data_IF_229839845588
#
_entry.id   IF_229839845588
#
_cell.length_a   1.000
_cell.length_b   1.000
_cell.length_c   1.000
_cell.angle_alpha   90.00
_cell.angle_beta   90.00
_cell.angle_gamma   90.00
#
_symmetry.space_group_name_H-M   'P 1'
#
loop_
_entity.id
_entity.type
_entity.pdbx_description
1 polymer ?
#
# COMPACT_ATOMS: atom_id res chain seq x y z
N UNK A 1 -2.30 3.01 6.61
CA UNK A 1 -0.79 2.01 6.38
C UNK A 1 0.63 3.22 6.18
N UNK A 2 0.72 3.78 7.46
CA UNK A 2 1.85 4.65 7.05
C UNK A 2 2.98 3.96 7.09
N UNK A 3 4.04 2.81 7.55
CA UNK A 3 4.49 2.48 7.64
C UNK A 3 4.86 2.05 6.09
N UNK A 4 4.22 0.85 5.77
CA UNK A 4 4.21 0.76 4.69
C UNK A 4 4.53 2.04 3.44
N UNK A 5 3.90 3.01 3.35
CA UNK A 5 3.95 3.97 2.25
C UNK A 5 5.15 4.62 2.83
N UNK A 6 5.69 5.02 3.95
CA UNK A 6 7.38 5.49 4.22
C UNK A 6 8.52 4.66 3.65
N UNK A 7 7.77 3.05 3.71
CA UNK A 7 9.49 2.00 3.41
C UNK A 7 9.21 2.68 1.97
N UNK A 8 7.95 2.40 1.31
CA UNK A 8 7.88 2.48 -0.62
C UNK A 8 8.67 3.99 -0.80
N UNK A 9 8.40 5.13 0.25
CA UNK A 9 8.76 6.23 -0.24
C UNK A 9 10.20 6.18 0.47
N UNK A 10 11.03 5.72 1.11
CA UNK A 10 12.18 5.67 1.09
C UNK A 10 12.95 5.08 0.71
N UNK A 11 13.09 3.99 0.07
CA UNK A 11 13.13 3.20 -1.25
C UNK A 11 13.50 3.47 -2.74
N UNK A 12 12.42 4.79 -2.98
CA UNK A 12 12.90 5.55 -3.87
C UNK A 12 13.64 6.92 -4.04
N UNK A 13 14.03 7.04 -2.36
CA UNK A 13 14.99 8.23 -1.99
C UNK A 13 13.72 9.68 -1.83
N UNK A 14 12.43 8.96 -1.74
CA UNK A 14 11.40 10.32 -1.21
C UNK A 14 11.78 10.32 0.60
N UNK A 15 11.28 12.26 0.84
CA UNK A 15 10.81 12.56 2.08
C UNK A 15 9.56 11.51 2.10
N UNK A 16 9.68 11.16 3.56
CA UNK A 16 7.88 11.09 3.79
C UNK A 16 7.60 11.76 5.00
N UNK A 17 8.38 12.83 5.17
CA UNK A 17 8.21 13.73 6.02
C UNK A 17 7.49 15.24 5.31
N UNK A 18 7.52 15.17 3.77
CA UNK A 18 7.02 15.73 2.84
C UNK A 18 6.47 15.33 2.00
N UNK A 19 4.88 14.49 1.70
CA UNK A 19 4.41 13.89 0.86
C UNK A 19 3.13 14.85 0.53
N UNK A 20 3.33 15.89 -0.41
CA UNK A 20 2.04 16.97 -0.94
C UNK A 20 1.73 17.84 0.00
N UNK A 21 2.25 17.76 0.86
CA UNK A 21 2.65 18.86 2.07
C UNK A 21 1.90 17.77 3.24
N UNK A 22 1.92 16.72 3.35
CA UNK A 22 1.89 15.69 4.43
C UNK A 22 2.90 15.43 5.39
N UNK A 23 3.12 15.57 6.38
CA UNK A 23 4.30 14.69 7.25
C UNK A 23 3.52 12.81 7.70
N UNK A 24 4.23 11.93 7.25
CA UNK A 24 3.74 10.60 6.77
C UNK A 24 4.35 10.28 8.01
N UNK A 25 5.13 11.04 8.50
CA UNK A 25 6.45 10.07 9.79
C UNK A 25 5.55 10.76 11.17
N UNK A 26 4.57 11.41 11.25
CA UNK A 26 3.87 12.34 12.04
C UNK A 26 2.91 11.43 12.74
N UNK A 27 2.40 10.39 11.40
CA UNK A 27 1.40 9.27 12.17
C UNK A 27 1.60 8.22 12.84
N UNK A 28 3.20 8.15 12.93
CA UNK A 28 3.53 7.21 13.60
C UNK A 28 4.20 7.75 14.80
N UNK A 29 3.91 8.79 15.54
CA UNK A 29 4.12 9.87 16.67
C UNK A 29 3.42 9.01 17.82
N UNK A 30 2.00 8.55 17.42
CA UNK A 30 0.59 8.49 19.02
C UNK A 30 1.06 6.78 18.79
N UNK A 31 1.76 6.70 19.95
CA UNK A 31 1.90 4.63 20.27
C UNK A 31 0.14 3.98 20.46
N UNK A 32 -0.64 4.92 21.16
CA UNK A 32 -1.68 4.36 21.30
C UNK A 32 -2.24 3.78 19.53
N UNK A 33 -2.27 5.02 18.64
CA UNK A 33 -2.58 4.69 16.89
C UNK A 33 -1.68 3.75 16.77
N UNK A 34 -0.55 3.55 16.77
CA UNK A 34 1.04 2.33 15.89
C UNK A 34 0.34 1.24 16.59
N UNK A 35 0.01 1.09 17.85
CA UNK A 35 -0.28 -0.16 18.83
C UNK A 35 -1.53 -0.73 18.48
N UNK A 36 -2.61 0.15 17.87
CA UNK A 36 -3.91 -0.41 17.29
C UNK A 36 -4.08 -2.00 16.96
N UNK A 37 -3.31 -2.20 16.52
CA UNK A 37 -3.01 -3.73 15.51
C UNK A 37 -2.16 -4.27 16.19
N UNK A 38 -1.98 -4.81 17.78
CA UNK A 38 -1.17 -5.15 18.34
C UNK A 38 0.52 -5.33 17.75
N UNK A 39 1.46 -6.26 18.01
CA UNK A 39 2.54 -6.58 17.42
C UNK A 39 2.72 -6.17 16.35
N UNK A 40 1.91 -6.32 15.30
CA UNK A 40 1.86 -5.95 14.08
C UNK A 40 2.43 -4.33 13.43
N UNK A 41 1.84 -3.66 14.55
CA UNK A 41 1.67 -2.57 13.69
C UNK A 41 3.08 -1.39 14.67
N UNK A 42 3.12 -2.03 15.64
CA UNK A 42 4.42 -1.68 16.39
C UNK A 42 5.86 -1.99 15.74
N UNK A 43 5.87 -2.79 14.93
CA UNK A 43 7.02 -3.91 14.13
C UNK A 43 7.25 -3.34 13.23
N UNK A 44 6.60 -2.52 12.18
CA UNK A 44 6.29 -2.35 10.91
C UNK A 44 6.47 -0.67 10.98
N UNK A 45 6.27 0.03 12.38
CA UNK A 45 6.75 1.24 12.75
C UNK A 45 7.97 1.34 12.53
N UNK A 46 8.35 0.51 13.36
CA UNK A 46 10.07 0.20 13.83
C UNK A 46 10.66 0.14 12.77
N UNK A 47 10.42 -0.86 11.86
CA UNK A 47 10.66 -0.81 10.81
C UNK A 47 11.07 0.35 9.83
N UNK A 48 9.75 1.28 9.84
CA UNK A 48 9.86 2.32 9.01
C UNK A 48 10.90 3.12 9.72
N UNK A 49 10.76 3.44 10.47
CA UNK A 49 11.63 4.68 11.32
C UNK A 49 13.06 3.91 10.99
N UNK A 50 13.60 2.99 11.13
CA UNK A 50 15.04 2.73 10.97
C UNK A 50 15.42 2.65 9.64
N UNK A 51 14.33 2.36 8.61
CA UNK A 51 14.89 2.53 7.40
C UNK A 51 15.86 3.21 7.28
N UNK A 52 15.69 4.63 7.38
CA UNK A 52 16.52 5.85 6.46
C UNK A 52 17.20 6.63 8.32
N UNK A 53 16.83 6.22 10.00
CA UNK A 53 16.88 6.59 10.60
C UNK A 53 16.44 7.66 11.20
N UNK A 54 15.02 7.53 10.54
CA UNK A 54 13.79 8.99 11.04
C UNK A 54 13.84 9.51 12.36
N UNK A 55 13.62 10.34 12.43
CA UNK A 55 13.40 10.84 13.76
C UNK A 55 11.75 11.28 13.84
N UNK A 56 11.31 10.83 15.31
CA UNK A 56 9.69 10.71 15.69
C UNK A 56 9.06 12.30 15.65
N UNK A 57 8.39 12.65 14.92
CA UNK A 57 7.78 13.97 15.24
C UNK A 57 7.49 14.38 16.49
N UNK A 58 7.44 15.12 17.07
CA UNK A 58 6.82 16.17 18.17
C UNK A 58 5.62 16.65 17.70
N UNK A 59 4.57 15.99 18.09
CA UNK A 59 2.91 16.04 18.04
C UNK A 59 2.35 16.27 19.40
N UNK A 60 0.87 16.99 19.24
CA UNK A 60 0.04 16.87 20.54
C UNK A 60 -0.48 15.72 20.95
N UNK A 61 -0.11 14.34 20.17
CA UNK A 61 -0.09 13.01 20.99
C UNK A 61 -0.18 12.63 22.42
N UNK A 62 -1.23 12.63 23.11
CA UNK A 62 -0.84 12.12 24.55
C UNK A 62 0.13 11.09 25.24
N UNK A 63 0.02 10.48 24.30
CA UNK A 63 1.08 8.40 24.32
C UNK A 63 2.35 8.94 23.39
N UNK A 64 3.16 9.98 23.19
CA UNK A 64 4.05 9.76 22.36
C UNK A 64 4.94 8.36 22.06
N UNK A 65 5.19 7.85 20.63
CA UNK A 65 5.78 6.76 20.41
C UNK A 65 7.29 7.19 20.50
N UNK A 66 8.03 6.01 21.03
CA UNK A 66 9.34 5.97 21.27
C UNK A 66 9.67 4.49 20.63
N UNK A 67 11.16 4.34 20.21
CA UNK A 67 12.02 3.06 19.50
C UNK A 67 11.59 2.60 21.10
N UNK A 68 12.11 2.59 22.04
CA UNK A 68 12.21 1.74 23.18
C UNK A 68 10.75 1.52 23.47
N UNK A 69 9.90 1.82 23.59
CA UNK A 69 8.36 1.89 23.69
C UNK A 69 7.87 0.62 22.88
N UNK A 70 8.41 0.94 21.34
CA UNK A 70 8.20 -0.19 20.21
C UNK A 70 8.76 -1.58 20.51
N UNK A 71 9.76 -1.22 20.92
CA UNK A 71 11.04 -2.93 21.65
C UNK A 71 10.10 -3.39 22.76
N UNK A 72 9.44 -2.83 23.93
CA UNK A 72 9.31 -3.07 25.16
C UNK A 72 7.70 -3.69 24.60
N UNK A 73 7.04 -3.10 23.64
CA UNK A 73 5.44 -3.60 23.13
C UNK A 73 6.31 -4.93 22.45
N UNK A 74 6.89 -4.76 21.04
CA UNK A 74 7.23 -6.00 20.86
C UNK A 74 7.84 -7.37 21.49
N UNK A 75 8.90 -7.04 22.22
CA UNK A 75 8.69 -8.25 23.25
C UNK A 75 7.78 -8.96 24.20
N UNK A 76 6.86 -7.99 24.61
CA UNK A 76 5.70 -8.66 25.60
C UNK A 76 5.20 -9.09 25.00
N UNK A 77 5.21 -9.87 23.33
CA UNK A 77 4.11 -10.68 22.52
C UNK A 77 5.52 -11.58 23.10
N UNK A 78 6.43 -12.26 23.36
CA UNK A 78 7.22 -13.24 23.73
C UNK A 78 6.67 -14.40 24.58
N UNK A 79 6.26 -15.65 24.18
CA UNK A 79 5.68 -16.45 24.80
C UNK A 79 7.14 -17.50 25.32
N UNK A 80 6.73 -18.42 26.21
CA UNK A 80 7.75 -19.25 27.00
C UNK A 80 8.36 -19.69 25.87
N UNK A 81 7.86 -20.46 24.88
CA UNK A 81 8.54 -21.22 24.11
C UNK A 81 9.30 -20.31 22.62
N UNK A 82 9.55 -19.01 22.94
CA UNK A 82 10.28 -18.36 22.31
C UNK A 82 9.21 -17.85 20.93
N UNK A 83 7.84 -18.40 20.56
CA UNK A 83 7.62 -17.79 19.88
C UNK A 83 6.95 -15.88 20.21
N UNK A 84 6.63 -15.12 19.18
CA UNK A 84 5.77 -14.32 19.09
C UNK A 84 4.70 -14.13 18.38
N UNK A 85 3.21 -13.96 19.45
CA UNK A 85 2.26 -14.29 18.26
C UNK A 85 1.05 -13.29 19.16
N UNK A 86 0.17 -12.37 18.79
CA UNK A 86 -0.91 -11.91 19.57
C UNK A 86 -2.69 -12.68 18.21
N UNK A 87 -2.50 -13.66 17.26
CA UNK A 87 -3.22 -13.96 16.54
C UNK A 87 -2.71 -15.59 16.83
N UNK A 88 -3.06 -17.09 17.27
CA UNK A 88 -3.49 -17.93 17.55
C UNK A 88 -2.96 -18.38 15.65
N UNK A 89 -2.07 -19.78 15.44
CA UNK A 89 -1.66 -19.90 14.50
C UNK A 89 -1.51 -19.71 13.05
N UNK A 90 -0.60 -18.12 14.12
CA UNK A 90 0.02 -17.60 12.57
C UNK A 90 1.55 -17.27 13.55
N UNK A 91 1.83 -18.28 14.36
CA UNK A 91 3.55 -17.67 14.78
C UNK A 91 4.81 -17.66 14.25
N UNK A 92 5.32 -18.25 13.36
CA UNK A 92 6.21 -18.19 12.73
C UNK A 92 6.46 -17.07 11.85
N UNK A 93 5.19 -16.46 11.28
CA UNK A 93 5.13 -14.94 10.47
C UNK A 93 5.48 -14.15 11.76
N UNK A 94 4.75 -13.99 12.73
CA UNK A 94 5.14 -13.00 13.93
C UNK A 94 5.78 -12.88 14.18
N UNK A 95 6.62 -14.13 14.69
CA UNK A 95 8.03 -14.29 15.10
C UNK A 95 9.16 -14.03 13.81
N UNK A 96 9.14 -13.86 12.99
CA UNK A 96 10.01 -13.88 11.66
C UNK A 96 9.83 -11.93 11.60
N UNK A 97 8.59 -11.53 11.87
CA UNK A 97 7.99 -10.28 11.77
C UNK A 97 8.68 -9.81 12.95
N UNK A 98 9.28 -9.71 14.23
CA UNK A 98 9.67 -9.73 15.46
C UNK A 98 11.09 -9.49 15.03
N UNK A 99 11.51 -10.56 14.76
CA UNK A 99 13.11 -10.53 14.30
C UNK A 99 13.46 -9.41 13.69
N UNK A 100 12.53 -9.63 12.53
CA UNK A 100 13.06 -8.41 11.51
C UNK A 100 13.13 -6.86 12.11
N UNK A 101 12.35 -6.73 13.24
CA UNK A 101 11.63 -5.39 13.23
C UNK A 101 13.05 -5.01 14.64
N UNK A 102 13.41 -6.29 15.70
CA UNK A 102 14.60 -6.33 16.40
C UNK A 102 15.92 -6.27 15.92
N UNK A 103 16.29 -6.80 14.72
CA UNK A 103 17.70 -6.71 14.30
C UNK A 103 18.61 -5.78 14.49
N UNK A 104 18.40 -4.32 14.24
CA UNK A 104 18.84 -3.41 14.27
C UNK A 104 19.50 -2.98 15.97
N UNK A 105 18.68 -3.93 17.36
CA UNK A 105 18.41 -3.45 18.23
C UNK A 105 19.82 -5.29 19.55
N UNK A 106 20.80 -5.66 18.24
CA UNK A 106 21.13 -6.85 18.77
C UNK A 106 22.12 -6.48 20.00
N UNK A 107 22.42 -5.39 20.09
CA UNK A 107 23.16 -4.53 21.31
C UNK A 107 22.51 -4.86 22.80
N UNK A 108 20.87 -4.55 22.54
CA UNK A 108 20.41 -5.07 24.07
C UNK A 108 20.05 -6.33 24.42
N UNK A 109 20.76 -6.67 25.78
CA UNK A 109 20.88 -7.61 26.39
C UNK A 109 19.11 -8.61 26.14
N UNK A 110 18.40 -7.61 26.29
CA UNK A 110 16.81 -8.07 26.67
C UNK A 110 16.55 -8.67 24.94
N UNK A 111 16.71 -7.82 24.17
CA UNK A 111 16.65 -7.95 22.70
C UNK A 111 17.45 -9.05 21.96
N UNK A 112 18.41 -8.96 22.16
CA UNK A 112 19.46 -10.52 21.92
C UNK A 112 18.94 -11.46 22.64
N UNK A 113 18.52 -11.79 23.85
CA UNK A 113 17.91 -12.80 24.49
C UNK A 113 16.29 -13.37 23.44
N UNK A 114 15.33 -12.71 22.94
CA UNK A 114 14.53 -12.65 22.44
C UNK A 114 14.71 -13.10 21.59
N UNK A 115 15.70 -12.62 20.75
CA UNK A 115 15.88 -13.09 19.13
C UNK A 115 16.19 -14.57 19.03
N UNK A 116 17.24 -14.69 19.90
CA UNK A 116 17.92 -16.21 20.09
C UNK A 116 16.91 -17.16 20.75
N UNK A 117 15.80 -16.89 21.37
CA UNK A 117 14.48 -17.73 21.43
C UNK A 117 13.49 -17.79 20.58
N UNK A 118 13.68 -17.06 20.06
CA UNK A 118 12.55 -16.97 18.46
C UNK A 118 13.70 -17.93 17.40
N UNK A 119 14.59 -17.25 17.27
CA UNK A 119 15.47 -18.49 16.44
C UNK A 119 15.26 -19.77 16.52
N UNK A 120 15.14 -20.31 18.00
CA UNK A 120 14.68 -21.81 18.56
C UNK A 120 13.80 -22.17 18.17
N UNK A 121 12.80 -21.64 18.31
CA UNK A 121 11.06 -21.45 18.11
C UNK A 121 10.94 -21.93 16.76
N UNK A 122 11.58 -20.99 15.88
CA UNK A 122 11.66 -21.04 14.06
C UNK A 122 12.57 -22.08 13.76
N UNK A 123 13.28 -22.65 14.30
CA UNK A 123 14.21 -23.96 14.28
C UNK A 123 13.31 -25.06 14.49
N UNK A 124 12.44 -25.47 15.83
CA UNK A 124 11.46 -26.29 16.00
C UNK A 124 10.45 -26.06 15.26
N UNK A 125 9.72 -25.02 15.00
CA UNK A 125 8.57 -25.22 14.11
C UNK A 125 8.61 -25.64 12.62
N UNK A 126 10.08 -25.81 11.91
CA UNK A 126 9.69 -26.16 10.36
C UNK A 126 9.66 -27.51 10.73
N UNK A 127 8.61 -27.73 9.34
CA UNK A 127 7.95 -29.07 8.86
C UNK A 127 9.57 -29.84 7.91
N UNK A 128 9.19 -31.11 8.30
CA UNK A 128 9.59 -32.21 7.35
C UNK A 128 9.63 -31.74 5.81
N UNK A 129 9.29 -30.60 5.24
CA UNK A 129 9.07 -30.44 3.81
C UNK A 129 10.23 -28.47 3.72
N UNK A 130 10.45 -28.64 4.84
CA UNK A 130 11.20 -27.45 4.96
C UNK A 130 10.50 -26.08 5.16
N UNK A 131 9.62 -25.97 5.02
CA UNK A 131 8.51 -24.81 5.16
C UNK A 131 7.79 -24.70 6.72
N UNK A 132 7.07 -24.06 6.93
CA UNK A 132 6.19 -23.91 8.35
C UNK A 132 4.70 -23.79 8.28
N UNK A 133 3.70 -24.45 8.65
CA UNK A 133 2.80 -24.73 8.76
C UNK A 133 2.13 -22.87 9.38
N UNK A 134 0.78 -23.14 8.51
CA UNK A 134 -0.06 -21.66 9.44
C UNK A 134 -0.96 -21.76 9.80
N UNK A 135 -1.92 -20.93 10.14
CA UNK A 135 -3.34 -21.37 10.20
C UNK A 135 -4.06 -21.42 8.86
N UNK A 136 -3.50 -20.58 7.80
CA UNK A 136 -3.90 -20.59 6.33
C UNK A 136 -3.30 -21.41 5.19
N UNK A 137 -2.61 -22.09 6.13
CA UNK A 137 -1.58 -23.02 5.24
C UNK A 137 -0.31 -22.65 4.98
N UNK A 138 0.72 -23.49 4.28
CA UNK A 138 2.15 -22.91 4.03
C UNK A 138 1.83 -22.07 2.85
N UNK A 139 3.12 -21.34 2.75
CA UNK A 139 2.97 -20.28 1.51
C UNK A 139 4.42 -19.87 1.36
N UNK A 140 4.82 -19.45 0.38
CA UNK A 140 6.37 -19.08 -0.15
C UNK A 140 6.20 -17.73 0.83
N UNK A 141 5.44 -17.17 1.31
CA UNK A 141 5.99 -15.95 1.82
C UNK A 141 6.32 -15.97 2.94
N UNK A 142 5.37 -17.23 3.49
CA UNK A 142 6.05 -17.50 5.34
C UNK A 142 7.77 -17.94 5.49
N UNK A 143 8.45 -19.01 4.59
CA UNK A 143 9.28 -19.49 4.24
C UNK A 143 10.11 -17.97 3.98
N UNK A 144 9.67 -17.04 3.27
CA UNK A 144 10.58 -15.85 2.52
C UNK A 144 10.48 -15.01 3.64
N UNK A 145 10.15 -14.72 4.04
CA UNK A 145 9.99 -13.54 5.63
C UNK A 145 10.88 -14.43 6.79
N UNK A 146 10.81 -15.50 6.91
CA UNK A 146 11.72 -16.25 7.89
C UNK A 146 13.07 -16.40 7.21
N UNK A 147 13.28 -16.15 5.98
CA UNK A 147 14.93 -16.52 5.03
C UNK A 147 15.13 -14.92 5.68
N UNK A 148 14.07 -13.43 5.09
CA UNK A 148 14.96 -12.88 5.00
C UNK A 148 15.13 -12.20 6.91
N UNK A 149 14.31 -12.74 7.96
CA UNK A 149 14.51 -12.50 9.24
C UNK A 149 15.78 -13.11 10.17
N UNK A 150 16.19 -14.50 9.32
CA UNK A 150 17.03 -14.98 9.93
C UNK A 150 18.42 -14.31 9.49
N UNK A 151 18.27 -14.18 8.12
CA UNK A 151 19.37 -12.76 7.37
C UNK A 151 19.35 -12.20 8.26
N UNK A 152 18.87 -11.18 8.61
CA UNK A 152 18.72 -9.72 9.72
C UNK A 152 19.59 -9.86 10.54
N UNK A 153 19.09 -11.10 11.34
CA UNK A 153 19.75 -11.36 12.29
C UNK A 153 21.51 -12.03 12.44
N UNK A 154 21.86 -12.11 11.58
CA UNK A 154 23.03 -13.01 11.33
C UNK A 154 23.22 -14.49 11.24
N UNK A 155 21.88 -15.12 10.61
CA UNK A 155 21.86 -16.21 10.72
C UNK A 155 21.78 -16.79 9.32
N UNK A 156 22.71 -17.49 8.75
CA UNK A 156 22.35 -18.14 7.52
C UNK A 156 21.00 -19.19 7.26
N UNK A 157 20.16 -18.65 6.03
CA UNK A 157 19.63 -19.60 5.41
C UNK A 157 19.61 -20.89 5.38
N UNK A 158 21.22 -21.24 5.39
CA UNK A 158 21.74 -22.67 5.12
C UNK A 158 22.11 -23.26 6.56
N UNK A 159 22.13 -22.40 8.11
CA UNK A 159 21.96 -23.22 9.14
C UNK A 159 21.49 -24.50 9.37
N UNK A 160 22.25 -25.63 9.61
CA UNK A 160 21.97 -26.86 9.72
C UNK A 160 20.69 -27.06 10.76
N UNK A 161 20.56 -26.32 11.70
CA UNK A 161 19.24 -25.95 12.10
C UNK A 161 18.08 -26.03 11.44
N UNK A 162 17.74 -25.22 10.39
CA UNK A 162 17.14 -24.63 9.70
C UNK A 162 16.70 -25.99 8.32
N UNK A 163 17.36 -27.30 8.56
CA UNK A 163 17.24 -28.34 7.45
C UNK A 163 16.40 -29.88 8.11
N UNK A 164 15.50 -29.91 7.80
CA UNK A 164 14.10 -30.77 8.45
C UNK A 164 14.32 -32.24 7.98
N UNK A 165 14.79 -33.22 8.03
CA UNK A 165 14.68 -34.66 6.81
C UNK A 165 15.30 -34.21 5.42
N UNK A 166 16.30 -33.73 5.11
CA UNK A 166 16.78 -33.17 4.50
C UNK A 166 16.81 -32.22 3.12
N UNK A 167 15.73 -31.26 4.13
CA UNK A 167 14.95 -30.50 2.89
C UNK A 167 15.44 -29.04 3.93
N UNK A 168 15.69 -28.18 3.54
CA UNK A 168 15.94 -26.77 3.87
C UNK A 168 14.72 -25.86 3.59
N UNK A 169 14.61 -24.80 4.04
CA UNK A 169 14.51 -23.23 3.79
C UNK A 169 14.25 -22.53 2.05
N UNK A 170 15.96 -23.39 1.21
CA UNK A 170 15.68 -23.38 -0.10
C UNK A 170 14.68 -24.17 -0.63
N UNK A 171 15.06 -25.51 -0.01
CA UNK A 171 14.45 -26.38 -0.95
C UNK A 171 13.12 -26.17 -0.92
N UNK A 172 12.25 -25.59 0.22
CA UNK A 172 10.56 -25.13 0.47
C UNK A 172 10.18 -24.06 -0.54
N UNK A 173 11.16 -23.06 -0.47
CA UNK A 173 10.88 -21.89 -1.24
C UNK A 173 10.75 -21.76 -2.86
N UNK A 174 11.85 -22.73 -3.22
CA UNK A 174 12.08 -22.94 -4.43
C UNK A 174 11.06 -23.94 -5.18
N UNK A 175 10.55 -24.67 -3.99
CA UNK A 175 9.45 -26.00 -4.86
C UNK A 175 8.20 -24.98 -4.97
N UNK A 176 7.86 -23.91 -4.43
CA UNK A 176 7.02 -22.78 -5.11
C UNK A 176 7.36 -22.08 -6.31
N UNK A 177 7.83 -22.30 -7.19
CA UNK A 177 8.59 -22.18 -8.63
C UNK A 177 7.16 -21.82 -9.13
N UNK A 178 6.80 -20.91 -10.12
CA UNK A 178 5.41 -21.19 -10.90
C UNK A 178 6.11 -19.84 -11.63
N UNK A 179 6.04 -20.10 -13.25
CA UNK A 179 6.80 -19.14 -14.56
C UNK A 179 8.22 -18.70 -13.74
N UNK A 180 7.97 -17.75 -14.23
CA UNK A 180 8.82 -16.47 -14.30
C UNK A 180 9.15 -15.90 -12.62
N UNK A 181 8.50 -16.63 -12.05
CA UNK A 181 8.26 -16.08 -10.28
C UNK A 181 7.89 -17.23 -9.30
N UNK A 182 7.24 -16.88 -8.31
CA UNK A 182 6.86 -17.91 -7.30
C UNK A 182 5.11 -18.24 -6.91
N UNK A 183 4.56 -19.03 -6.49
CA UNK A 183 3.34 -18.80 -6.61
C UNK A 183 3.43 -18.81 -4.78
N UNK A 184 1.91 -18.48 -4.07
CA UNK A 184 1.60 -18.10 -3.03
C UNK A 184 1.80 -19.47 -2.38
N UNK A 185 0.93 -20.71 -2.86
CA UNK A 185 0.61 -22.16 -2.40
C UNK A 185 0.37 -22.87 -3.42
N UNK A 186 0.11 -23.97 -2.95
CA UNK A 186 -0.20 -24.98 -4.01
C UNK A 186 -1.73 -25.46 -4.04
N UNK A 187 -2.33 -24.28 -5.17
CA UNK A 187 -3.53 -24.59 -5.01
C UNK A 187 -4.13 -25.82 -6.07
N UNK A 188 -5.37 -26.56 -5.90
CA UNK A 188 -5.64 -27.92 -6.41
C UNK A 188 -4.54 -28.80 -7.28
N UNK A 189 -3.15 -28.85 -6.22
CA UNK A 189 -2.02 -29.40 -6.73
C UNK A 189 -1.08 -28.93 -7.48
N UNK A 190 -1.17 -27.65 -8.17
CA UNK A 190 -0.76 -26.65 -9.14
C UNK A 190 -0.21 -25.75 -8.27
N UNK A 191 0.88 -24.65 -8.78
CA UNK A 191 1.30 -23.28 -8.66
C UNK A 191 1.20 -22.53 -9.34
N UNK A 192 0.27 -21.70 -9.52
CA UNK A 192 0.28 -20.90 -10.10
C UNK A 192 1.09 -19.30 -9.79
N UNK A 193 1.60 -18.83 -10.92
CA UNK A 193 2.66 -17.49 -10.74
C UNK A 193 1.61 -16.57 -9.35
N UNK A 194 2.09 -15.63 -8.49
CA UNK A 194 1.75 -15.22 -7.53
C UNK A 194 2.43 -13.82 -7.66
N UNK A 195 2.42 -12.75 -7.62
CA UNK A 195 3.16 -11.30 -7.34
C UNK A 195 3.36 -11.15 -6.35
N UNK A 196 2.79 -11.82 -5.33
CA UNK A 196 2.80 -11.30 -3.61
C UNK A 196 3.62 -12.45 -3.12
N UNK A 197 3.65 -13.46 -3.57
CA UNK A 197 4.99 -14.70 -3.32
C UNK A 197 6.40 -14.34 -4.01
N UNK A 198 6.06 -13.78 -4.83
CA UNK A 198 7.21 -13.51 -6.14
C UNK A 198 7.93 -12.30 -5.59
N UNK A 199 7.49 -11.22 -5.09
CA UNK A 199 8.13 -9.81 -4.64
C UNK A 199 8.84 -10.31 -2.97
N UNK A 200 8.17 -11.24 -2.38
CA UNK A 200 8.59 -11.75 -1.04
C UNK A 200 9.67 -12.82 -1.46
N UNK A 201 9.95 -13.45 -2.31
CA UNK A 201 10.78 -14.33 -2.61
C UNK A 201 12.16 -13.45 -2.71
N UNK A 202 11.64 -12.60 -3.95
CA UNK A 202 13.09 -11.62 -4.20
C UNK A 202 13.92 -11.15 -2.91
N UNK A 203 12.85 -10.70 -2.21
CA UNK A 203 13.02 -10.17 -0.75
C UNK A 203 13.98 -11.04 0.20
N UNK A 204 13.86 -12.36 0.23
CA UNK A 204 14.18 -13.21 0.80
C UNK A 204 15.68 -13.49 -0.45
N UNK A 205 16.05 -13.72 -1.49
CA UNK A 205 16.94 -14.22 -1.91
C UNK A 205 17.89 -12.53 -1.99
N UNK A 206 17.51 -11.91 -1.88
CA UNK A 206 18.35 -10.56 -1.66
C UNK A 206 18.73 -10.24 -0.39
N UNK A 207 17.94 -10.53 0.87
CA UNK A 207 18.43 -10.85 1.85
C UNK A 207 19.59 -11.34 2.70
N UNK A 208 19.28 -13.05 2.09
CA UNK A 208 20.11 -13.79 2.50
C UNK A 208 21.57 -13.40 1.31
N UNK A 209 21.89 -12.89 0.23
CA UNK A 209 22.83 -12.39 -0.16
C UNK A 209 23.83 -11.60 0.73
N UNK A 210 23.10 -10.76 2.12
CA UNK A 210 23.77 -9.93 2.81
C UNK A 210 23.28 -10.09 4.27
N UNK A 211 23.93 -11.13 4.43
CA UNK A 211 23.95 -11.59 5.87
C UNK A 211 24.29 -10.44 7.08
N UNK A 212 23.32 -10.52 7.84
CA UNK A 212 23.73 -9.51 9.18
C UNK A 212 23.40 -8.36 8.52
N UNK A 213 22.45 -8.06 7.76
CA UNK A 213 22.15 -6.45 6.85
C UNK A 213 20.63 -6.27 7.24
N UNK A 214 20.27 -5.12 7.44
CA UNK A 214 18.60 -4.84 7.82
C UNK A 214 18.16 -4.40 6.17
N UNK A 215 17.05 -5.75 5.52
CA UNK A 215 16.57 -5.30 4.45
C UNK A 215 16.08 -4.14 3.85
N UNK A 216 16.09 -3.34 4.83
CA UNK A 216 15.04 -1.78 4.56
C UNK A 216 15.96 -0.78 5.28
N UNK A 217 17.02 -1.39 5.37
CA UNK A 217 17.97 -0.29 5.00
C UNK A 217 18.72 1.03 3.49
N UNK A 218 17.83 2.03 4.28
CA UNK A 218 17.79 2.93 2.77
C UNK A 218 18.34 3.97 2.79
N UNK A 219 19.20 4.13 3.94
CA UNK A 219 19.99 5.22 4.10
C UNK A 219 21.31 5.75 2.88
N UNK A 220 21.81 4.61 2.06
CA UNK A 220 22.51 4.96 0.48
C UNK A 220 21.43 5.55 -0.09
N UNK A 221 20.42 5.15 -0.20
CA UNK A 221 19.48 5.58 -1.15
C UNK A 221 19.43 7.08 -1.48
N UNK A 222 20.34 7.51 -2.46
CA UNK A 222 20.38 9.06 -2.70
C UNK A 222 18.94 9.37 -3.19
N UNK A 223 18.83 10.84 -2.34
CA UNK A 223 17.66 11.38 -2.62
C UNK A 223 17.12 11.85 -4.16
N UNK A 224 15.78 11.72 -4.19
CA UNK A 224 15.22 12.10 -5.01
C UNK A 224 14.36 13.29 -5.44
N UNK A 225 15.09 14.69 -5.65
CA UNK A 225 14.48 15.44 -4.87
C UNK A 225 13.64 16.21 -6.32
N UNK A 226 12.77 15.45 -7.01
CA UNK A 226 11.87 15.46 -8.15
C UNK A 226 10.34 15.98 -7.49
N UNK A 227 9.77 17.34 -7.88
CA UNK A 227 8.90 17.72 -7.10
C UNK A 227 7.83 16.74 -7.11
N UNK A 228 7.23 16.69 -5.64
CA UNK A 228 6.42 16.01 -5.76
C UNK A 228 5.19 17.14 -5.07
N UNK A 229 3.99 17.30 -5.86
CA UNK A 229 2.90 18.10 -5.52
C UNK A 229 2.90 18.26 -4.26
N UNK A 230 3.10 19.33 -3.44
CA UNK A 230 2.73 20.00 -2.57
C UNK A 230 1.08 20.03 -1.60
N UNK A 231 0.85 20.11 -0.36
CA UNK A 231 -0.47 21.49 -0.56
C UNK A 231 -0.76 21.90 -1.72
N UNK A 232 -0.44 22.89 -2.18
CA UNK A 232 -0.60 24.06 -3.27
C UNK A 232 -1.21 22.69 -4.96
N UNK A 233 0.12 21.25 -4.60
CA UNK A 233 -0.25 20.76 -6.12
C UNK A 233 1.24 20.93 -6.48
N UNK A 234 1.44 20.02 -7.75
CA UNK A 234 2.12 19.58 -8.71
C UNK A 234 2.91 21.31 -9.39
N UNK A 235 3.91 21.55 -9.84
CA UNK A 235 4.23 22.74 -10.87
C UNK A 235 3.50 22.62 -12.06
N UNK A 236 2.82 23.89 -12.39
CA UNK A 236 2.10 23.53 -13.35
C UNK A 236 0.37 23.23 -13.20
N UNK A 237 0.20 22.49 -11.77
CA UNK A 237 -1.53 22.88 -11.33
C UNK A 237 -2.21 24.06 -11.78
N UNK A 238 -3.02 23.88 -12.40
CA UNK A 238 -4.23 24.61 -12.47
C UNK A 238 -4.44 25.32 -11.11
N UNK A 239 -4.99 26.59 -11.30
CA UNK A 239 -4.91 27.35 -9.74
C UNK A 239 -6.71 27.03 -9.43
N UNK A 240 -7.33 26.68 -9.92
CA UNK A 240 -8.99 26.39 -9.43
C UNK A 240 -8.98 24.61 -9.25
N UNK A 241 -8.04 24.04 -9.44
CA UNK A 241 -8.04 22.74 -8.78
C UNK A 241 -7.75 22.52 -7.32
N UNK A 242 -8.87 21.87 -6.48
CA UNK A 242 -8.95 22.55 -5.31
C UNK A 242 -9.48 20.18 -5.25
N UNK A 243 -8.20 19.79 -4.47
CA UNK A 243 -8.47 18.32 -3.94
C UNK A 243 -9.64 18.46 -3.09
N UNK A 244 -10.70 17.95 -2.64
CA UNK A 244 -11.10 17.92 -1.17
C UNK A 244 -10.74 17.06 -0.25
N UNK A 245 -10.97 17.40 0.68
CA UNK A 245 -10.62 16.70 2.00
C UNK A 245 -11.28 15.98 2.67
N UNK A 246 -11.07 15.01 3.87
CA UNK A 246 -11.51 13.54 4.04
C UNK A 246 -13.15 14.44 5.00
N UNK A 247 -14.31 14.46 4.92
CA UNK A 247 -15.46 15.02 5.45
C UNK A 247 -15.93 14.28 6.72
N UNK A 248 -15.71 12.72 6.52
CA UNK A 248 -15.86 11.48 7.17
C UNK A 248 -15.86 10.40 7.13
N UNK A 249 -16.34 9.56 7.81
CA UNK A 249 -16.55 7.63 7.44
C UNK A 249 -17.61 7.74 6.60
N UNK A 250 -17.49 7.24 5.14
CA UNK A 250 -18.50 6.75 4.22
C UNK A 250 -18.44 5.28 3.94
N UNK A 251 -19.43 4.55 4.14
CA UNK A 251 -19.28 3.16 3.63
C UNK A 251 -20.61 2.78 2.92
N UNK A 252 -20.58 1.85 2.24
CA UNK A 252 -21.81 1.00 1.29
C UNK A 252 -21.90 -0.12 2.18
N UNK A 253 -23.40 -0.42 2.19
CA UNK A 253 -23.84 -1.88 2.65
C UNK A 253 -23.59 -3.05 1.12
N UNK A 254 -23.51 -2.87 -0.22
CA UNK A 254 -23.29 -3.39 -1.01
C UNK A 254 -21.71 -3.43 -1.57
N UNK A 255 -20.84 -2.94 -1.01
CA UNK A 255 -19.33 -3.21 -1.02
C UNK A 255 -18.65 -4.41 -0.48
N UNK A 256 -19.31 -5.30 0.38
CA UNK A 256 -18.78 -5.95 1.09
C UNK A 256 -18.85 -7.75 0.59
N UNK A 257 -17.41 -8.30 0.38
CA UNK A 257 -17.26 -9.94 -0.38
C UNK A 257 -16.43 -10.17 -0.26
N UNK A 258 -15.99 -11.38 -1.07
CA UNK A 258 -14.46 -11.92 -1.18
C UNK A 258 -13.74 -10.94 -1.98
N UNK A 259 -14.17 -10.73 -3.13
CA UNK A 259 -13.40 -9.77 -3.85
C UNK A 259 -13.38 -8.32 -3.03
N UNK A 260 -13.64 -7.59 -2.93
CA UNK A 260 -14.54 -6.45 -2.22
C UNK A 260 -13.11 -5.55 -1.70
N UNK A 261 -12.46 -6.38 -0.74
CA UNK A 261 -11.05 -5.56 0.10
C UNK A 261 -10.38 -4.48 -0.79
N UNK A 262 -10.11 -4.42 -1.78
CA UNK A 262 -9.30 -3.54 -2.79
C UNK A 262 -10.53 -2.15 -3.37
N UNK A 263 -11.40 -2.99 -3.45
CA UNK A 263 -12.59 -2.03 -4.26
C UNK A 263 -13.61 -1.20 -3.25
N UNK A 264 -13.55 -2.10 -1.54
CA UNK A 264 -13.87 -1.01 -0.67
C UNK A 264 -13.52 0.24 -0.04
N UNK A 265 -11.87 -0.08 -0.27
CA UNK A 265 -11.17 1.05 0.70
C UNK A 265 -10.88 1.80 -0.62
N UNK A 266 -11.01 1.99 -1.68
CA UNK A 266 -11.02 2.76 -3.18
C UNK A 266 -12.53 3.68 -2.86
N UNK A 267 -13.23 2.87 -3.01
CA UNK A 267 -14.64 3.66 -2.80
C UNK A 267 -14.74 4.33 -1.66
N UNK A 268 -14.59 3.53 -0.17
CA UNK A 268 -14.91 4.35 0.71
C UNK A 268 -13.90 5.78 1.24
N UNK A 269 -12.54 5.85 0.73
CA UNK A 269 -11.90 6.53 0.43
C UNK A 269 -11.99 7.89 -0.36
N UNK A 270 -12.62 7.42 -1.57
CA UNK A 270 -13.43 8.48 -2.60
C UNK A 270 -14.71 9.08 -2.10
N UNK A 271 -15.36 8.47 -1.69
CA UNK A 271 -16.69 8.41 -0.57
C UNK A 271 -16.88 9.77 0.43
N UNK A 272 -15.88 9.43 1.67
CA UNK A 272 -15.06 10.34 2.50
C UNK A 272 -14.80 11.80 2.33
N UNK A 273 -14.54 12.04 0.82
CA UNK A 273 -13.91 13.10 0.24
C UNK A 273 -15.27 13.58 -0.31
N UNK A 274 -16.12 13.11 -0.19
CA UNK A 274 -17.81 13.50 -1.31
C UNK A 274 -17.44 13.20 -2.99
N UNK A 275 -16.23 12.62 -2.97
CA UNK A 275 -16.35 12.39 -4.11
C UNK A 275 -17.60 11.76 -4.91
N UNK A 276 -17.54 10.23 -4.35
CA UNK A 276 -19.09 9.71 -4.36
C UNK A 276 -19.91 9.72 -3.44
N UNK A 277 -20.72 9.43 -3.95
CA UNK A 277 -22.20 9.87 -3.06
C UNK A 277 -23.11 8.69 -3.11
N UNK A 278 -22.86 7.67 -3.63
CA UNK A 278 -23.66 6.54 -3.45
C UNK A 278 -25.15 6.86 -4.21
N UNK A 279 -26.18 5.89 -4.15
CA UNK A 279 -27.48 6.33 -4.67
C UNK A 279 -28.58 6.46 -4.13
N UNK A 280 -29.90 6.84 -3.58
CA UNK A 280 -30.70 7.32 -3.13
C UNK A 280 -31.13 6.53 -2.00
N UNK A 281 -30.93 4.74 -3.09
CA UNK A 281 -31.24 3.75 -1.77
C UNK A 281 -29.97 3.26 -0.99
N UNK A 282 -28.67 4.42 -0.73
CA UNK A 282 -27.84 4.21 0.19
C UNK A 282 -26.79 3.27 -0.43
N UNK A 283 -27.07 2.46 -1.18
CA UNK A 283 -26.10 1.63 -1.87
C UNK A 283 -24.93 2.29 -3.26
N UNK A 284 -23.72 1.07 -3.21
CA UNK A 284 -22.90 1.92 -4.47
C UNK A 284 -22.96 1.38 -5.91
N UNK A 285 -23.40 0.42 -6.01
CA UNK A 285 -23.65 -0.47 -6.94
C UNK A 285 -22.66 -0.66 -7.59
N UNK A 286 -21.43 -1.71 -7.52
CA UNK A 286 -20.12 -2.30 -8.34
C UNK A 286 -20.66 -2.42 -9.56
N UNK A 287 -21.55 -2.92 -9.97
CA UNK A 287 -21.63 -3.95 -11.10
C UNK A 287 -22.61 -2.81 -12.26
N UNK A 288 -23.04 -1.42 -11.72
CA UNK A 288 -23.95 -0.74 -12.42
C UNK A 288 -22.98 -0.35 -13.79
N UNK A 289 -23.21 -0.28 -14.48
CA UNK A 289 -22.47 1.04 -15.59
C UNK A 289 -22.45 1.76 -15.54
N UNK A 290 -21.19 3.00 -15.76
CA UNK A 290 -21.29 4.24 -15.03
C UNK A 290 -21.80 5.41 -17.03
N UNK A 291 -22.60 6.25 -16.24
CA UNK A 291 -22.84 6.97 -17.34
C UNK A 291 -21.92 8.03 -17.79
N UNK A 292 -21.62 8.52 -18.70
CA UNK A 292 -21.15 9.72 -18.93
C UNK A 292 -21.00 11.46 -18.46
N UNK A 293 -22.11 11.22 -17.63
CA UNK A 293 -22.30 12.51 -17.42
C UNK A 293 -22.25 12.12 -15.26
N UNK A 294 -22.08 11.11 -14.45
CA UNK A 294 -21.97 10.65 -13.76
C UNK A 294 -19.95 10.56 -13.56
N UNK A 295 -19.76 10.06 -14.43
CA UNK A 295 -18.12 10.15 -14.38
C UNK A 295 -17.93 11.64 -14.45
N UNK A 296 -17.93 12.59 -15.77
CA UNK A 296 -17.90 14.00 -15.86
C UNK A 296 -17.90 14.34 -14.17
N UNK A 297 -19.07 14.51 -13.51
CA UNK A 297 -19.39 14.90 -12.42
C UNK A 297 -18.35 14.27 -11.08
N UNK A 298 -17.87 12.94 -11.21
CA UNK A 298 -16.66 12.50 -10.13
C UNK A 298 -15.46 12.60 -10.53
N UNK A 299 -15.21 13.45 -12.01
CA UNK A 299 -13.81 13.83 -12.12
C UNK A 299 -13.65 15.15 -11.58
N UNK A 300 -15.05 16.00 -11.82
CA UNK A 300 -15.18 17.29 -10.90
C UNK A 300 -15.34 17.60 -9.99
N UNK A 301 -15.46 16.58 -9.06
CA UNK A 301 -15.66 16.37 -7.60
C UNK A 301 -14.27 16.08 -7.01
N UNK A 302 -13.32 15.43 -8.07
CA UNK A 302 -12.49 14.61 -7.54
C UNK A 302 -11.37 15.84 -7.42
N UNK A 303 -11.46 16.96 -8.69
CA UNK A 303 -10.74 18.14 -8.87
C UNK A 303 -11.34 19.88 -8.20
N UNK A 304 -12.15 19.40 -7.54
CA UNK A 304 -13.05 20.50 -6.54
C UNK A 304 -13.13 22.16 -7.60
N UNK A 305 -13.79 21.57 -8.96
CA UNK A 305 -14.05 22.11 -9.77
C UNK A 305 -15.33 22.78 -9.60
N UNK A 306 -15.22 24.39 -10.26
CA UNK A 306 -16.78 25.18 -9.99
C UNK A 306 -16.57 25.63 -11.69
N UNK A 307 -18.28 25.52 -12.17
CA UNK A 307 -18.30 26.01 -13.29
C UNK A 307 -18.67 27.43 -13.61
N UNK A 308 -18.24 28.16 -14.30
CA UNK A 308 -18.24 29.68 -14.40
C UNK A 308 -19.13 30.17 -15.60
N UNK A 309 -19.54 29.32 -16.44
CA UNK A 309 -21.39 29.63 -17.41
C UNK A 309 -21.47 28.16 -17.12
N UNK A 310 -22.89 28.05 -18.00
CA UNK A 310 -24.06 27.16 -18.06
C UNK A 310 -23.11 25.92 -19.12
N UNK A 311 -23.49 24.57 -18.96
CA UNK A 311 -23.05 24.03 -20.04
C UNK A 311 -23.84 24.40 -21.44
N UNK A 312 -22.64 24.12 -22.89
CA UNK A 312 -22.36 24.16 -23.79
C UNK A 312 -23.64 23.42 -24.81
N UNK A 313 -23.44 22.13 -24.17
CA UNK A 313 -24.40 21.24 -25.01
C UNK A 313 -25.51 21.29 -25.10
N UNK A 314 -26.08 20.76 -26.11
CA UNK A 314 -27.66 21.05 -26.69
C UNK A 314 -28.47 20.27 -25.82
N UNK A 315 -27.78 18.76 -25.48
CA UNK A 315 -28.77 17.80 -24.72
C UNK A 315 -28.03 17.82 -23.23
N UNK A 316 -27.77 18.42 -22.75
CA UNK A 316 -27.60 19.00 -21.06
C UNK A 316 -28.67 20.51 -20.87
N UNK A 317 -29.67 19.80 -20.09
CA UNK A 317 -30.77 20.69 -19.74
C UNK A 317 -30.12 21.18 -18.58
N UNK A 318 -30.20 22.79 -18.35
CA UNK A 318 -29.84 23.64 -17.33
C UNK A 318 -30.52 22.92 -16.16
N UNK A 319 -31.51 22.60 -15.64
CA UNK A 319 -31.72 21.82 -14.96
C UNK A 319 -31.41 20.50 -14.48
N UNK A 320 -30.74 19.75 -15.42
CA UNK A 320 -30.30 18.31 -14.69
C UNK A 320 -29.15 18.55 -13.54
N UNK A 321 -29.11 17.38 -12.63
CA UNK A 321 -28.16 17.25 -11.58
C UNK A 321 -27.11 17.86 -11.94
N UNK A 322 -26.55 16.81 -12.93
CA UNK A 322 -25.39 16.88 -14.11
C UNK A 322 -24.99 18.12 -14.53
N UNK A 323 -25.71 19.46 -14.79
CA UNK A 323 -25.22 20.25 -15.56
C UNK A 323 -24.27 21.06 -15.59
N UNK A 324 -23.84 21.35 -13.86
CA UNK A 324 -22.56 22.06 -13.41
C UNK A 324 -21.42 21.59 -13.68
N UNK A 325 -21.51 20.11 -13.21
CA UNK A 325 -20.18 19.52 -13.50
C UNK A 325 -20.05 19.19 -14.70
N UNK A 326 -21.01 19.05 -15.83
CA UNK A 326 -20.63 18.68 -17.16
C UNK A 326 -20.12 20.16 -17.92
N UNK A 327 -20.63 21.25 -17.28
CA UNK A 327 -20.22 22.85 -17.95
C UNK A 327 -18.95 22.95 -17.08
N UNK A 328 -18.52 22.78 -16.04
CA UNK A 328 -17.12 22.48 -15.24
C UNK A 328 -16.09 21.56 -16.44
N UNK A 329 -16.35 20.40 -16.46
CA UNK A 329 -15.53 19.30 -17.00
C UNK A 329 -15.67 20.35 -18.60
N UNK A 330 -16.19 20.58 -19.36
CA UNK A 330 -16.42 21.48 -20.46
C UNK A 330 -15.18 22.44 -20.55
N UNK A 331 -15.46 23.45 -19.83
CA UNK A 331 -14.79 24.26 -19.48
C UNK A 331 -13.11 24.10 -19.06
N UNK A 332 -12.97 23.22 -18.86
CA UNK A 332 -11.50 23.08 -18.46
C UNK A 332 -11.07 21.73 -19.04
N UNK A 333 -11.45 21.80 -19.97
CA UNK A 333 -11.09 20.55 -21.21
C UNK A 333 -10.68 19.27 -21.23
N UNK A 334 -11.66 18.82 -20.19
CA UNK A 334 -11.59 17.67 -19.67
C UNK A 334 -12.80 16.81 -20.81
N UNK A 335 -13.54 17.56 -20.91
CA UNK A 335 -14.40 16.01 -22.11
C UNK A 335 -14.62 17.59 -22.96
N UNK A 336 -15.22 16.71 -24.22
CA UNK A 336 -14.79 17.63 -25.54
C UNK A 336 -16.43 17.76 -26.64
N UNK A 337 -17.53 16.36 -26.01
CA UNK A 337 -18.62 16.08 -26.27
C UNK A 337 -18.50 14.95 -27.56
N UNK A 338 -19.17 14.39 -28.27
CA UNK A 338 -19.57 13.62 -29.24
C UNK A 338 -19.23 13.81 -30.62
N UNK A 339 -19.84 15.72 -30.85
CA UNK A 339 -20.22 16.38 -32.07
C UNK A 339 -21.38 16.73 -31.86
N UNK A 340 -21.43 17.74 -33.12
CA UNK A 340 -23.04 18.18 -33.21
C UNK A 340 -23.65 19.24 -31.65
N UNK A 341 -22.51 19.42 -30.84
CA UNK A 341 -22.91 20.62 -30.24
C UNK A 341 -23.69 19.87 -28.85
N UNK A 342 -23.23 17.97 -29.09
CA UNK A 342 -23.93 17.28 -28.25
C UNK A 342 -22.97 16.73 -26.93
N UNK A 343 -23.53 16.28 -25.56
CA UNK A 343 -22.11 15.70 -24.57
C UNK A 343 -22.77 13.98 -24.71
N UNK A 344 -24.07 13.76 -24.80
CA UNK A 344 -24.85 12.03 -24.61
C UNK A 344 -24.49 12.15 -23.14
N UNK A 345 -25.60 12.95 -22.16
CA UNK A 345 -24.82 12.62 -20.99
C UNK A 345 -25.17 11.24 -20.11
N UNK A 346 -26.83 10.51 -20.74
CA UNK A 346 -27.16 9.01 -20.15
C UNK A 346 -26.50 7.82 -21.25
N UNK A 347 -25.33 8.44 -22.10
CA UNK A 347 -24.71 7.22 -22.72
C UNK A 347 -23.51 6.50 -21.76
N UNK A 348 -24.14 5.44 -21.59
CA UNK A 348 -22.54 4.35 -21.19
C UNK A 348 -20.87 5.04 -21.62
N UNK A 349 -20.50 5.75 -20.58
CA UNK A 349 -18.83 5.79 -20.83
C UNK A 349 -18.07 4.38 -21.08
N UNK A 350 -17.25 4.19 -21.75
CA UNK A 350 -15.76 3.27 -22.07
C UNK A 350 -14.74 3.65 -21.44
N UNK A 351 -14.08 2.52 -21.04
CA UNK A 351 -12.76 2.58 -20.51
C UNK A 351 -11.99 3.73 -21.13
N UNK A 352 -12.07 3.06 -22.87
CA UNK A 352 -11.05 4.41 -23.76
C UNK A 352 -11.37 5.93 -22.81
N UNK A 353 -12.50 6.39 -22.94
CA UNK A 353 -13.18 7.97 -22.82
C UNK A 353 -12.98 8.08 -21.57
N UNK A 354 -12.64 7.07 -20.43
CA UNK A 354 -12.09 7.76 -18.99
C UNK A 354 -11.22 7.81 -18.74
N UNK A 355 -10.08 7.19 -19.45
CA UNK A 355 -8.81 7.35 -19.93
C UNK A 355 -8.20 8.39 -19.87
N UNK A 356 -9.02 8.51 -21.17
CA UNK A 356 -8.72 10.21 -21.98
C UNK A 356 -8.74 11.58 -20.84
N UNK A 357 -9.84 11.47 -20.23
CA UNK A 357 -10.99 12.21 -18.95
C UNK A 357 -9.33 12.37 -17.70
N UNK A 358 -8.87 10.97 -17.87
CA UNK A 358 -8.22 11.21 -16.09
C UNK A 358 -6.86 11.94 -17.28
N UNK A 359 -6.40 11.69 -18.16
CA UNK A 359 -5.27 11.86 -18.41
C UNK A 359 -4.94 13.75 -18.59
N UNK A 360 -6.29 14.21 -19.30
CA UNK A 360 -6.67 15.68 -19.23
C UNK A 360 -6.47 16.36 -17.81
N UNK A 361 -7.19 15.64 -16.88
CA UNK A 361 -7.46 15.67 -15.73
C UNK A 361 -5.92 15.61 -14.54
N UNK A 362 -4.99 14.49 -15.25
CA UNK A 362 -3.92 14.88 -14.79
C UNK A 362 -2.76 15.62 -15.21
N UNK A 363 -3.27 16.70 -16.53
CA UNK A 363 -2.25 17.15 -17.07
C UNK A 363 -3.10 18.62 -16.14
N UNK A 364 -3.95 18.76 -15.93
CA UNK A 364 -4.52 19.91 -15.07
C UNK A 364 -4.63 19.85 -13.99
N UNK A 365 -3.95 19.14 -13.20
CA UNK A 365 -3.09 18.62 -12.04
C UNK A 365 -1.85 18.93 -11.88
N UNK A 366 -1.04 19.23 -13.11
CA UNK A 366 0.10 18.70 -13.06
C UNK A 366 1.17 17.82 -12.99
N UNK A 367 0.82 16.82 -13.39
CA UNK A 367 1.15 15.45 -13.58
C UNK A 367 1.98 15.18 -14.73
N UNK A 368 1.42 15.68 -15.69
CA UNK A 368 2.23 15.08 -16.92
C UNK A 368 2.31 16.56 -17.68
N UNK A 369 2.63 16.37 -19.24
CA UNK A 369 2.33 17.17 -20.17
C UNK A 369 1.76 16.60 -21.37
N UNK A 370 1.22 16.78 -22.02
CA UNK A 370 -0.05 16.68 -23.04
C UNK A 370 1.58 15.98 -24.14
N UNK A 371 1.51 15.04 -24.93
CA UNK A 371 2.13 14.15 -25.79
C UNK A 371 1.88 14.66 -27.24
N UNK A 372 2.72 14.79 -27.67
CA UNK A 372 2.27 14.88 -29.31
C UNK A 372 1.76 13.43 -29.99
N UNK A 373 0.92 13.12 -30.96
CA UNK A 373 0.47 12.23 -31.69
C UNK A 373 2.02 10.83 -32.05
N UNK A 374 3.09 11.72 -32.28
CA UNK A 374 4.24 11.26 -32.42
C UNK A 374 5.07 10.45 -31.15
N UNK A 375 4.92 11.15 -30.47
CA UNK A 375 5.44 11.07 -28.93
C UNK A 375 4.44 9.77 -27.92
N UNK A 376 3.26 9.66 -28.82
CA UNK A 376 2.38 8.40 -28.42
C UNK A 376 2.97 7.06 -28.99
N UNK A 377 2.98 7.42 -30.49
CA UNK A 377 3.27 5.71 -31.34
C UNK A 377 5.12 5.77 -31.15
N UNK A 378 5.59 6.77 -31.02
CA UNK A 378 7.11 6.02 -30.36
C UNK A 378 7.06 5.20 -29.26
N UNK A 379 6.15 5.06 -28.02
CA UNK A 379 6.12 4.92 -26.99
C UNK A 379 5.04 3.14 -26.86
N UNK A 380 4.33 2.90 -28.25
CA UNK A 380 3.97 1.93 -28.30
C UNK A 380 4.78 0.57 -29.27
#
# INVERSE_FOLDING_TARGET
DYSRVILALSSIGRDPSDVGGYDLLSGLSDFSFVTKQGMNGAAWALIALDSRGYEIPSTSAKDRTTRDKLISHILSFQKKDGNFSDLEGCDPEYTAMALLALSNYQDRKDVKAAIDNGIKYLASAQNERGGYPSKWGESSETTSQIIMALASVGVSPDDSRFTKSGKSLWDNLLSYRAGDGFAHAKIKGNYEYNRMGTEQALLALSSAAKISSFPFDFSSVRENNRPVGGKSGLPGKNKDVKVPGIKGDVTFPDIWGENAQTCTTAVCSLASRGIISGYEDGNFKPERTLTRAEFAALIVRALGLEAKSDAKFSDVPKTAWYARSVAAASEYGLILGIGDNRFLPEGTITREEAAVICARAAVLCGVGTERSDAQIRDTL
#
